data_IF_979417362457
#
_entry.id   IF_979417362457
#
_cell.length_a   1.000
_cell.length_b   1.000
_cell.length_c   1.000
_cell.angle_alpha   90.00
_cell.angle_beta   90.00
_cell.angle_gamma   90.00
#
_symmetry.space_group_name_H-M   'P 1'
#
loop_
_entity.id
_entity.type
_entity.pdbx_description
1 polymer ?
#
# COMPACT_ATOMS: atom_id res chain seq x y z
N UNK A 1 -13.49 14.66 -18.74
CA UNK A 1 -12.51 15.70 -17.64
C UNK A 1 -13.86 16.33 -17.17
N UNK A 2 -14.73 16.87 -17.63
CA UNK A 2 -15.47 17.31 -16.67
C UNK A 2 -15.78 17.27 -15.02
N UNK A 3 -15.90 15.89 -15.70
CA UNK A 3 -15.98 14.65 -14.22
C UNK A 3 -15.00 15.19 -13.16
N UNK A 4 -14.28 15.06 -13.46
CA UNK A 4 -12.30 15.01 -13.02
C UNK A 4 -12.14 16.10 -12.75
N UNK A 5 -12.74 17.75 -13.51
CA UNK A 5 -12.23 18.76 -12.91
C UNK A 5 -13.95 18.84 -11.40
N UNK A 6 -14.83 18.45 -11.71
CA UNK A 6 -15.77 18.46 -10.56
C UNK A 6 -15.03 17.45 -9.45
N UNK A 7 -14.58 16.50 -9.41
CA UNK A 7 -14.28 15.84 -8.28
C UNK A 7 -13.21 16.16 -7.82
N UNK A 8 -12.25 17.03 -8.10
CA UNK A 8 -10.82 17.48 -7.73
C UNK A 8 -10.57 18.85 -7.28
N UNK A 9 -12.05 19.48 -7.27
CA UNK A 9 -12.43 20.87 -6.52
C UNK A 9 -11.58 22.08 -7.18
N UNK A 10 -11.33 21.49 -8.45
CA UNK A 10 -10.01 22.88 -9.32
C UNK A 10 -11.35 23.51 -10.24
N UNK A 11 -10.52 24.58 -10.90
CA UNK A 11 -10.99 25.21 -11.77
C UNK A 11 -10.43 24.52 -12.92
N UNK A 12 -11.59 24.76 -13.98
CA UNK A 12 -11.48 24.40 -15.40
C UNK A 12 -10.10 24.73 -15.90
N UNK A 13 -9.52 25.90 -15.54
CA UNK A 13 -8.22 26.43 -16.43
C UNK A 13 -6.91 26.19 -15.13
N UNK A 14 -7.40 25.44 -14.19
CA UNK A 14 -6.77 24.51 -13.44
C UNK A 14 -5.99 23.26 -14.19
N UNK A 15 -7.12 22.62 -14.50
CA UNK A 15 -6.63 21.22 -14.80
C UNK A 15 -6.33 21.20 -16.14
N UNK A 16 -6.94 22.07 -17.22
CA UNK A 16 -6.50 21.80 -18.35
C UNK A 16 -5.06 22.55 -18.83
N UNK A 17 -4.57 23.63 -17.56
CA UNK A 17 -3.12 23.80 -17.67
C UNK A 17 -2.02 22.78 -17.30
N UNK A 18 -2.38 21.45 -16.74
CA UNK A 18 -1.79 20.41 -16.07
C UNK A 18 -2.08 18.93 -17.26
N UNK A 19 -3.12 19.31 -17.76
CA UNK A 19 -3.71 17.89 -18.58
C UNK A 19 -4.67 18.47 -19.58
N UNK A 20 -4.52 17.99 -20.90
CA UNK A 20 -5.06 18.47 -22.05
C UNK A 20 -6.32 17.22 -22.54
N UNK A 21 -5.90 16.38 -22.14
CA UNK A 21 -6.75 15.10 -22.40
C UNK A 21 -7.08 14.40 -20.89
N UNK A 22 -8.31 13.59 -21.03
CA UNK A 22 -8.65 12.06 -20.11
C UNK A 22 -6.79 11.13 -20.23
N UNK A 23 -6.44 10.59 -21.11
CA UNK A 23 -5.58 10.04 -21.44
C UNK A 23 -4.81 10.64 -20.29
N UNK A 24 -3.63 12.04 -20.60
CA UNK A 24 -2.65 12.69 -20.31
C UNK A 24 -2.85 12.51 -17.89
N UNK A 25 -3.82 12.50 -17.57
CA UNK A 25 -4.96 12.45 -16.46
C UNK A 25 -4.47 10.60 -16.38
N UNK A 26 -4.53 10.27 -16.95
CA UNK A 26 -4.36 8.55 -16.76
C UNK A 26 -2.86 8.24 -16.74
N UNK A 27 -2.18 8.90 -17.63
CA UNK A 27 -0.61 8.70 -17.69
C UNK A 27 0.12 9.06 -16.67
N UNK A 28 -0.21 10.49 -15.83
CA UNK A 28 0.38 10.66 -14.42
C UNK A 28 -0.46 10.38 -13.11
N UNK A 29 -1.58 9.82 -13.51
CA UNK A 29 -2.03 8.67 -11.94
C UNK A 29 -1.03 7.27 -12.10
N UNK A 30 -0.47 7.03 -13.30
CA UNK A 30 -0.28 5.72 -13.24
C UNK A 30 1.54 6.27 -12.66
N UNK A 31 1.72 7.17 -13.31
CA UNK A 31 3.01 7.53 -13.66
C UNK A 31 3.46 8.02 -11.58
N UNK A 32 2.38 8.53 -11.24
CA UNK A 32 2.77 8.83 -9.49
C UNK A 32 2.64 7.35 -8.87
N UNK A 33 1.80 6.16 -9.10
CA UNK A 33 1.90 4.78 -8.57
C UNK A 33 3.79 4.01 -8.69
N UNK A 34 4.03 4.36 -9.89
CA UNK A 34 5.19 4.51 -10.37
C UNK A 34 6.37 4.92 -9.43
N UNK A 35 6.25 5.98 -9.40
CA UNK A 35 7.35 7.43 -8.63
C UNK A 35 6.86 6.40 -7.41
N UNK A 36 6.05 6.80 -6.72
CA UNK A 36 5.54 5.63 -5.47
C UNK A 36 6.55 4.45 -4.52
N UNK A 37 6.36 4.28 -5.81
CA UNK A 37 6.97 2.64 -5.62
C UNK A 37 8.81 2.93 -5.51
N UNK A 38 9.15 3.82 -7.05
CA UNK A 38 10.83 3.72 -6.93
C UNK A 38 11.01 4.56 -5.98
N UNK A 39 10.22 5.61 -5.09
CA UNK A 39 11.10 6.07 -3.73
C UNK A 39 10.84 5.64 -2.45
N UNK A 40 10.06 4.49 -2.62
CA UNK A 40 10.51 3.32 -1.65
C UNK A 40 11.54 3.14 -0.96
N UNK A 41 11.91 3.82 0.01
CA UNK A 41 13.68 3.06 0.55
C UNK A 41 13.43 2.31 1.51
N UNK A 42 13.51 1.13 1.43
CA UNK A 42 13.15 -0.19 1.97
C UNK A 42 14.84 -0.31 3.01
N UNK A 43 14.80 -0.20 3.95
CA UNK A 43 16.19 -0.45 4.51
C UNK A 43 17.02 -1.76 3.92
N UNK A 44 18.32 -2.32 3.58
CA UNK A 44 19.32 -3.16 3.07
C UNK A 44 19.88 -3.74 3.64
N UNK A 45 20.96 -4.41 3.01
CA UNK A 45 21.89 -5.43 4.07
C UNK A 45 22.89 -4.81 4.94
N UNK A 46 23.01 -3.50 5.18
CA UNK A 46 23.81 -2.48 5.78
C UNK A 46 23.52 -1.94 6.86
N UNK A 47 21.87 -2.08 6.75
CA UNK A 47 21.17 -1.61 8.11
C UNK A 47 21.07 -2.48 9.54
N UNK A 48 21.02 -1.79 10.98
CA UNK A 48 20.99 -2.21 12.06
C UNK A 48 19.65 -2.51 12.20
N UNK A 49 19.44 -3.23 13.57
CA UNK A 49 17.93 -3.53 13.54
C UNK A 49 16.76 -2.67 13.81
N UNK A 50 17.46 -1.24 14.34
CA UNK A 50 16.45 -0.45 14.45
C UNK A 50 15.75 -0.01 13.32
N UNK A 51 16.76 0.48 12.09
CA UNK A 51 16.37 0.70 10.86
C UNK A 51 15.49 -0.74 10.37
N UNK A 52 15.86 -1.85 10.46
CA UNK A 52 14.60 -2.68 10.11
C UNK A 52 13.70 -2.83 10.43
N UNK A 53 12.83 -2.27 12.10
CA UNK A 53 12.18 -2.00 12.31
C UNK A 53 11.31 -1.04 12.17
N UNK A 54 12.17 0.08 11.94
CA UNK A 54 11.35 1.13 11.45
C UNK A 54 10.84 0.93 9.90
N UNK A 55 11.95 0.30 8.94
CA UNK A 55 11.62 -0.17 7.53
C UNK A 55 10.42 -0.73 7.43
N UNK A 56 9.89 -1.87 8.46
CA UNK A 56 8.45 -3.09 8.22
C UNK A 56 7.40 -1.82 8.56
N UNK A 57 7.86 -0.95 9.88
CA UNK A 57 6.60 0.33 9.85
C UNK A 57 6.18 0.78 8.41
N UNK A 58 7.51 1.67 7.63
CA UNK A 58 7.54 1.78 6.61
C UNK A 58 6.98 1.39 5.16
N UNK A 59 6.96 0.36 5.15
CA UNK A 59 6.66 -1.25 4.36
C UNK A 59 5.00 -1.10 4.71
N UNK A 60 4.66 -1.59 6.04
CA UNK A 60 3.31 -1.17 6.53
C UNK A 60 2.52 0.03 5.84
N UNK A 61 2.93 0.98 6.27
CA UNK A 61 2.37 2.41 5.80
C UNK A 61 2.06 2.28 3.93
N UNK A 62 2.82 1.82 3.14
CA UNK A 62 3.09 1.67 2.07
C UNK A 62 2.20 0.64 1.20
N UNK A 63 2.13 -0.30 2.03
CA UNK A 63 1.08 -1.44 1.67
C UNK A 63 -0.36 -0.26 2.05
N UNK A 64 -0.29 -0.41 3.04
CA UNK A 64 -2.10 0.34 3.82
C UNK A 64 -2.84 1.47 2.12
N UNK A 65 -1.38 2.49 2.01
CA UNK A 65 -1.48 3.46 1.27
C UNK A 65 -2.29 2.34 -0.21
N UNK A 66 -1.15 1.95 -0.70
CA UNK A 66 -1.22 1.34 -2.06
C UNK A 66 -1.97 0.75 -2.33
N UNK A 67 -3.01 -0.28 -1.81
CA UNK A 67 -4.00 -1.33 -1.52
C UNK A 67 -5.09 -0.52 -1.57
N UNK A 68 -4.94 0.70 -1.21
CA UNK A 68 -6.32 1.35 -0.64
C UNK A 68 -6.64 1.98 -1.73
N UNK A 69 -5.47 2.51 -2.34
CA UNK A 69 -5.55 3.88 -3.47
C UNK A 69 -5.98 2.72 -4.93
N UNK A 70 -5.46 1.50 -4.99
CA UNK A 70 -5.86 0.78 -6.58
C UNK A 70 -7.45 -0.22 -6.42
N UNK A 71 -8.19 0.26 -6.46
CA UNK A 71 -9.22 -0.92 -6.51
C UNK A 71 -9.60 -1.81 -7.88
N UNK A 72 -9.37 -2.77 -7.14
CA UNK A 72 -9.97 -4.03 -8.34
C UNK A 72 -11.02 -3.71 -9.74
N UNK A 73 -11.92 -2.56 -9.45
CA UNK A 73 -12.08 -2.02 -10.36
C UNK A 73 -11.28 -1.35 -11.35
N UNK A 74 -10.89 -0.71 -11.05
CA UNK A 74 -9.72 0.70 -11.79
C UNK A 74 -8.59 -0.25 -12.53
N UNK A 75 -8.36 -1.36 -11.83
CA UNK A 75 -7.30 -2.27 -12.39
C UNK A 75 -8.15 -2.82 -13.46
N UNK A 76 -8.94 -3.61 -13.72
CA UNK A 76 -10.20 -4.38 -14.62
C UNK A 76 -10.08 -2.90 -15.79
N UNK A 77 -10.71 -1.72 -15.49
CA UNK A 77 -10.63 -0.69 -16.35
C UNK A 77 -9.48 0.08 -17.71
N UNK A 78 -8.53 -0.28 -16.58
CA UNK A 78 -7.14 -0.03 -16.78
C UNK A 78 -6.41 -0.76 -18.13
N UNK A 79 -7.22 -2.26 -17.46
CA UNK A 79 -6.76 -3.37 -18.29
C UNK A 79 -7.55 -3.08 -19.81
N UNK A 80 -8.54 -2.86 -19.58
CA UNK A 80 -9.08 -2.60 -21.01
C UNK A 80 -8.81 -1.91 -21.49
N UNK A 81 -9.41 -0.49 -20.82
CA UNK A 81 -9.29 0.55 -21.67
C UNK A 81 -7.49 1.32 -21.91
N UNK A 82 -6.58 0.89 -21.45
CA UNK A 82 -5.50 1.44 -21.11
C UNK A 82 -4.74 0.21 -21.39
N UNK A 83 -4.50 -0.71 -22.21
CA UNK A 83 -3.74 -1.89 -21.90
C UNK A 83 -2.24 -1.59 -21.59
N UNK A 84 -1.58 -0.63 -22.37
CA UNK A 84 -0.01 -0.35 -21.86
C UNK A 84 0.32 -0.07 -21.10
N UNK A 85 -0.72 1.35 -20.06
CA UNK A 85 -0.53 2.06 -19.00
C UNK A 85 -0.74 0.03 -18.08
N UNK A 86 -1.58 -0.41 -18.06
CA UNK A 86 -1.86 -1.16 -17.31
C UNK A 86 -0.01 -2.59 -16.88
N UNK A 87 0.40 -2.62 -18.21
CA UNK A 87 1.50 -3.43 -18.23
C UNK A 87 2.43 -2.97 -17.19
N UNK A 88 2.58 -1.07 -17.91
CA UNK A 88 3.53 -0.83 -16.72
C UNK A 88 3.17 -0.42 -15.36
N UNK A 89 1.51 -0.54 -14.83
CA UNK A 89 1.58 -0.51 -13.72
C UNK A 89 2.04 -1.93 -13.03
N UNK A 90 1.28 -3.17 -13.84
CA UNK A 90 1.86 -4.05 -13.27
C UNK A 90 3.42 -4.31 -12.98
N UNK A 91 4.52 -3.98 -14.23
CA UNK A 91 5.38 -4.51 -14.01
C UNK A 91 6.33 -3.57 -12.19
N UNK A 92 5.38 -2.43 -12.38
CA UNK A 92 6.04 -1.34 -10.98
C UNK A 92 5.23 -2.16 -9.75
N UNK A 93 4.49 -2.96 -10.27
CA UNK A 93 3.58 -4.06 -9.18
C UNK A 93 4.69 -5.22 -8.29
N UNK A 94 4.99 -6.01 -9.89
CA UNK A 94 6.06 -6.85 -9.82
C UNK A 94 7.40 -6.24 -8.77
N UNK A 95 7.67 -4.86 -9.13
CA UNK A 95 9.16 -4.33 -8.77
C UNK A 95 8.44 -4.08 -6.90
N UNK A 96 7.63 -3.60 -6.58
CA UNK A 96 7.36 -3.62 -5.48
C UNK A 96 7.45 -4.68 -4.84
N UNK A 97 6.73 -5.73 -5.41
CA UNK A 97 6.52 -7.43 -4.74
C UNK A 97 8.16 -7.98 -4.25
N UNK A 98 8.88 -7.69 -4.78
CA UNK A 98 10.36 -7.74 -5.22
C UNK A 98 10.73 -7.80 -4.08
N UNK A 99 11.07 -6.15 -4.26
CA UNK A 99 11.65 -5.20 -2.81
C UNK A 99 10.95 -5.90 -1.58
N UNK A 100 10.12 -5.76 -1.44
CA UNK A 100 9.18 -6.43 0.35
C UNK A 100 9.56 -7.65 0.13
N UNK A 101 9.39 -8.77 -0.48
CA UNK A 101 9.81 -10.24 -0.49
C UNK A 101 11.35 -10.26 -0.06
N UNK A 102 12.76 -9.02 -0.74
CA UNK A 102 13.71 -8.70 -0.13
C UNK A 102 14.01 -8.44 1.32
N UNK A 103 13.28 -7.70 1.32
CA UNK A 103 13.23 -6.78 2.86
C UNK A 103 13.39 -8.12 4.16
N UNK A 104 11.95 -8.86 3.91
CA UNK A 104 11.56 -10.04 4.44
C UNK A 104 12.82 -10.84 5.11
N UNK A 105 13.21 -11.45 3.38
CA UNK A 105 14.06 -12.40 3.35
C UNK A 105 15.79 -11.76 4.53
N UNK A 106 15.98 -10.74 4.17
CA UNK A 106 16.80 -9.70 4.90
C UNK A 106 16.65 -9.74 6.57
N UNK A 107 15.83 -9.30 7.09
CA UNK A 107 15.01 -9.62 8.08
C UNK A 107 14.88 -11.32 8.78
N UNK A 108 14.69 -11.70 7.98
CA UNK A 108 14.74 -12.97 8.40
C UNK A 108 16.17 -13.74 8.43
N UNK A 109 17.47 -13.51 7.54
CA UNK A 109 18.70 -13.49 7.66
C UNK A 109 19.56 -13.01 8.87
N UNK A 110 19.01 -11.46 9.56
CA UNK A 110 19.02 -10.99 10.64
C UNK A 110 18.73 -11.49 11.80
N UNK A 111 18.04 -12.57 11.66
CA UNK A 111 17.22 -13.21 12.97
C UNK A 111 16.29 -12.26 13.94
N UNK A 112 15.50 -11.44 12.75
CA UNK A 112 14.85 -10.50 13.81
C UNK A 112 13.67 -11.10 12.98
N UNK A 113 13.45 -11.27 11.96
CA UNK A 113 11.83 -11.21 11.67
C UNK A 113 11.82 -13.43 11.67
N UNK A 114 10.52 -13.82 12.04
CA UNK A 114 10.27 -15.36 12.10
C UNK A 114 10.81 -16.14 10.41
N UNK A 115 10.99 -16.85 10.62
CA UNK A 115 11.02 -18.25 9.14
C UNK A 115 9.64 -18.81 8.95
N UNK A 116 9.61 -17.93 7.30
CA UNK A 116 8.32 -18.05 6.72
C UNK A 116 8.46 -17.59 5.40
N UNK A 117 7.38 -18.20 4.33
CA UNK A 117 7.48 -17.47 3.03
C UNK A 117 7.34 -16.37 2.81
N UNK A 118 8.59 -15.60 2.36
CA UNK A 118 7.92 -13.59 2.43
C UNK A 118 6.68 -13.64 1.21
N UNK A 119 6.45 -14.65 0.18
CA UNK A 119 5.39 -14.97 -0.91
C UNK A 119 3.89 -14.78 0.42
N UNK A 120 3.97 -15.41 1.26
CA UNK A 120 2.78 -15.93 1.92
C UNK A 120 2.71 -15.04 2.80
N UNK A 121 3.47 -13.92 2.87
CA UNK A 121 2.77 -12.78 3.81
C UNK A 121 2.51 -11.28 2.90
N UNK A 122 2.95 -11.74 1.64
CA UNK A 122 2.74 -10.69 0.20
C UNK A 122 1.03 -11.32 0.03
N UNK A 123 0.90 -12.66 -0.22
CA UNK A 123 -0.75 -12.61 -0.32
C UNK A 123 -1.76 -12.47 0.85
N UNK A 124 -1.18 -12.65 2.07
CA UNK A 124 -2.68 -12.52 3.21
C UNK A 124 -2.14 -10.93 3.17
N UNK A 125 -1.00 -10.45 3.15
CA UNK A 125 -1.23 -8.25 2.96
C UNK A 125 -2.29 -7.69 1.78
N UNK A 126 -2.40 -8.62 0.63
CA UNK A 126 -3.05 -8.07 -0.23
C UNK A 126 -4.41 -8.64 -0.12
N UNK A 127 -4.89 -9.79 0.45
CA UNK A 127 -6.21 -9.92 0.60
C UNK A 127 -6.80 -9.43 1.53
N UNK A 128 -5.71 -9.38 2.87
CA UNK A 128 -6.79 -8.73 4.42
C UNK A 128 -6.48 -7.59 4.27
N UNK A 129 -5.73 -6.51 3.71
CA UNK A 129 -6.09 -5.04 3.18
C UNK A 129 -7.19 -4.62 2.40
N UNK A 130 -7.28 -5.45 1.03
CA UNK A 130 -8.49 -5.11 0.59
C UNK A 130 -9.80 -5.35 0.89
N UNK A 131 -9.80 -6.82 1.61
CA UNK A 131 -11.51 -7.37 2.13
C UNK A 131 -11.24 -6.14 3.61
N UNK A 132 -10.40 -5.86 4.41
CA UNK A 132 -10.75 -5.16 5.70
C UNK A 132 -11.10 -3.41 4.92
N UNK A 133 -11.16 -3.01 3.65
CA UNK A 133 -11.37 -1.65 3.26
C UNK A 133 -12.54 -1.79 2.67
N UNK A 134 -13.06 -2.93 2.67
CA UNK A 134 -14.47 -3.11 1.92
C UNK A 134 -15.62 -3.56 2.67
N UNK A 135 -16.30 -1.97 2.24
CA UNK A 135 -17.89 -1.83 3.15
C UNK A 135 -18.87 -2.75 3.44
N UNK A 136 -19.01 -3.41 2.35
CA UNK A 136 -19.72 -4.55 2.38
C UNK A 136 -19.77 -5.60 3.08
N UNK A 137 -18.08 -6.09 3.34
CA UNK A 137 -17.55 -7.02 4.37
C UNK A 137 -17.56 -5.95 5.89
N UNK A 138 -17.09 -5.20 5.73
CA UNK A 138 -17.02 -4.63 7.16
C UNK A 138 -18.85 -4.62 7.52
N UNK A 139 -19.34 -4.17 7.10
CA UNK A 139 -21.34 -4.23 7.58
C UNK A 139 -21.80 -5.31 8.19
N UNK A 140 -21.61 -6.38 7.43
CA UNK A 140 -21.96 -7.58 7.18
C UNK A 140 -21.49 -8.64 8.50
N UNK A 141 -19.93 -7.87 9.06
CA UNK A 141 -19.54 -8.75 10.04
C UNK A 141 -19.23 -7.73 11.24
N UNK A 142 -20.00 -6.61 11.32
CA UNK A 142 -20.28 -5.65 12.54
C UNK A 142 -18.95 -5.06 12.85
N UNK A 143 -17.66 -4.86 11.66
CA UNK A 143 -16.26 -4.47 11.81
C UNK A 143 -16.53 -3.11 11.90
N UNK A 144 -15.17 -2.48 12.64
CA UNK A 144 -15.07 -1.12 12.66
C UNK A 144 -13.81 -1.13 10.99
N UNK A 145 -13.53 -0.64 10.39
CA UNK A 145 -12.23 -0.38 9.26
C UNK A 145 -11.32 -0.07 10.44
N UNK A 146 -11.07 0.67 11.14
CA UNK A 146 -9.96 1.92 12.35
C UNK A 146 -9.76 0.23 12.63
N UNK A 147 -10.71 -0.78 13.72
CA UNK A 147 -10.20 -1.01 14.31
C UNK A 147 -9.71 -2.19 13.74
N UNK A 148 -10.37 -2.91 12.62
CA UNK A 148 -9.91 -3.92 12.03
C UNK A 148 -8.42 -3.54 11.58
N UNK A 149 -8.13 -2.94 10.88
CA UNK A 149 -6.90 -2.40 10.11
C UNK A 149 -5.75 -2.05 11.39
N UNK A 150 -6.27 -1.68 12.53
CA UNK A 150 -5.00 -1.75 13.49
C UNK A 150 -4.99 -2.93 14.01
N UNK A 151 -6.31 -4.30 13.94
CA UNK A 151 -5.81 -5.49 14.67
C UNK A 151 -4.89 -6.20 13.62
N UNK A 152 -5.18 -6.04 12.18
CA UNK A 152 -4.26 -6.88 11.38
C UNK A 152 -3.15 -6.49 11.58
N UNK A 153 -2.66 -4.74 11.82
CA UNK A 153 -1.53 -4.81 11.83
C UNK A 153 -0.83 -5.47 13.43
N UNK A 154 -1.21 -5.57 14.25
CA UNK A 154 -0.93 -6.09 15.36
C UNK A 154 -1.12 -7.56 15.09
N UNK A 155 -1.73 -7.99 14.29
CA UNK A 155 -1.30 -9.74 13.86
C UNK A 155 -0.10 -9.73 12.75
N UNK A 156 -0.05 -9.05 12.22
CA UNK A 156 1.25 -8.85 10.68
C UNK A 156 2.53 -8.92 11.84
N UNK A 157 2.88 -8.06 12.68
CA UNK A 157 4.28 -8.08 13.39
C UNK A 157 4.00 -9.15 14.56
N UNK A 158 3.18 -9.88 14.95
CA UNK A 158 3.34 -11.16 15.42
C UNK A 158 3.81 -12.12 14.55
N UNK A 159 3.31 -12.05 13.35
CA UNK A 159 3.23 -13.48 12.15
C UNK A 159 4.95 -13.31 11.69
N UNK A 160 5.34 -11.79 11.68
CA UNK A 160 6.31 -11.41 10.92
C UNK A 160 8.01 -11.16 11.65
N UNK A 161 7.58 -10.64 13.30
CA UNK A 161 8.49 -9.91 13.83
C UNK A 161 9.09 -10.96 14.81
N UNK A 162 9.77 -11.66 15.17
CA UNK A 162 10.39 -12.08 16.58
C UNK A 162 9.78 -12.10 17.68
N UNK A 163 9.50 -12.32 18.75
CA UNK A 163 8.85 -11.77 19.84
C UNK A 163 9.57 -11.00 20.73
N UNK A 164 11.13 -11.34 20.65
CA UNK A 164 12.09 -10.87 21.50
C UNK A 164 11.80 -9.15 20.92
N UNK A 165 11.81 -8.71 19.38
CA UNK A 165 11.49 -7.61 18.76
C UNK A 165 10.64 -6.90 19.27
N UNK A 166 9.31 -7.75 19.84
CA UNK A 166 8.03 -6.96 19.13
C UNK A 166 7.45 -6.02 20.31
N UNK A 167 8.23 -5.75 21.40
CA UNK A 167 8.17 -4.98 22.37
C UNK A 167 8.02 -3.36 21.49
N UNK A 168 9.23 -3.20 20.80
CA UNK A 168 10.02 -2.03 19.97
C UNK A 168 9.12 -1.65 19.07
N UNK A 169 8.09 -2.44 18.56
CA UNK A 169 6.93 -1.90 17.36
C UNK A 169 5.53 -1.41 18.60
N UNK A 170 4.95 -0.23 17.75
CA UNK A 170 3.59 0.03 18.14
C UNK A 170 2.72 0.43 17.21
N UNK A 171 1.25 0.28 17.26
CA UNK A 171 0.31 0.14 15.95
C UNK A 171 0.14 1.62 15.82
N UNK A 172 0.61 2.53 17.25
CA UNK A 172 0.37 4.03 16.89
C UNK A 172 1.22 4.75 16.25
N UNK A 173 2.19 3.83 16.03
CA UNK A 173 2.98 5.05 15.06
C UNK A 173 2.37 4.66 13.21
N UNK A 174 1.22 3.90 13.70
CA UNK A 174 0.45 3.73 12.10
C UNK A 174 -0.75 4.66 11.69
N UNK A 175 -1.08 4.99 13.25
CA UNK A 175 -2.30 5.62 13.53
C UNK A 175 -2.62 6.95 12.44
N UNK A 176 -1.42 7.54 12.66
CA UNK A 176 -1.80 8.95 11.21
C UNK A 176 -2.25 8.45 9.55
N UNK A 177 -1.33 7.32 9.41
CA UNK A 177 -1.70 6.80 8.07
C UNK A 177 -3.27 6.19 8.21
N UNK A 178 -3.85 5.24 8.84
CA UNK A 178 -4.80 4.71 9.10
C UNK A 178 -5.70 5.77 9.15
N UNK A 179 -5.72 6.33 9.93
CA UNK A 179 -6.68 8.30 9.69
C UNK A 179 -6.35 8.42 8.38
N UNK A 180 -5.81 8.97 7.83
CA UNK A 180 -5.51 9.89 6.59
C UNK A 180 -6.26 8.86 5.40
N UNK A 181 -6.03 7.28 5.19
CA UNK A 181 -7.06 6.62 4.37
C UNK A 181 -8.35 6.26 4.35
N UNK A 182 -8.70 6.47 5.60
CA UNK A 182 -10.24 6.08 6.18
C UNK A 182 -10.76 7.65 5.87
N UNK A 183 -10.46 8.60 6.01
CA UNK A 183 -10.73 10.39 5.87
C UNK A 183 -10.66 10.06 4.16
N UNK A 184 -10.32 10.01 3.14
CA UNK A 184 -10.06 9.80 2.09
C UNK A 184 -11.17 8.97 1.08
N UNK A 185 -11.70 7.85 2.08
CA UNK A 185 -12.82 7.58 1.64
C UNK A 185 -14.43 7.79 1.80
N UNK A 186 -14.30 8.73 2.76
CA UNK A 186 -16.02 9.60 3.06
C UNK A 186 -15.92 11.29 3.21
#
# INVERSE_FOLDING_TARGET
>A
MDDIIRIAHASRTTVYRYFSSKDDVMIAVITEYCDFIDDLQLPTANNDQTAMLIGLNELIKAQLLFESSLSRRFRQELATEYPQLSSTLNTAIEKFDQQQRQFYTHGQTLKLFNQANPTLWLLADHEMISTLLDEHYLVTHSLSARQALIDYVNFKYQQVVRPEYQGQLRVRDLDPTISKLLQSRF
#
